data_IF_221106540821
#
_entry.id   IF_221106540821
#
_cell.length_a   1.000
_cell.length_b   1.000
_cell.length_c   1.000
_cell.angle_alpha   90.00
_cell.angle_beta   90.00
_cell.angle_gamma   90.00
#
_symmetry.space_group_name_H-M   'P 1'
#
loop_
_entity.id
_entity.type
_entity.pdbx_description
1 polymer ?
#
# COMPACT_ATOMS: atom_id res chain seq x y z
N UNK A 1 -0.27 -12.78 -10.73
CA UNK A 1 0.02 -11.35 -11.39
C UNK A 1 -0.56 -10.54 -11.31
N UNK A 2 -0.54 -9.22 -10.47
CA UNK A 2 -1.83 -8.51 -10.98
C UNK A 2 -1.42 -7.80 -12.30
N UNK A 3 -2.62 -6.86 -12.44
CA UNK A 3 -2.84 -6.18 -14.14
C UNK A 3 -2.43 -4.39 -13.93
N UNK A 4 -2.44 -4.00 -12.66
CA UNK A 4 -2.12 -2.72 -12.20
C UNK A 4 -1.39 -2.78 -10.96
N UNK A 5 -0.69 -1.89 -11.07
CA UNK A 5 0.20 -1.74 -9.00
C UNK A 5 -0.40 -0.17 -9.12
N UNK A 6 -0.70 0.25 -8.12
CA UNK A 6 -1.04 1.60 -7.28
C UNK A 6 -0.33 2.14 -6.61
N UNK A 7 0.55 3.38 -6.48
CA UNK A 7 0.44 3.86 -4.78
C UNK A 7 -0.70 5.08 -4.08
N UNK A 8 -0.92 4.62 -3.08
CA UNK A 8 -2.07 5.15 -2.07
C UNK A 8 -1.62 5.82 -0.91
N UNK A 9 -1.99 6.74 -0.55
CA UNK A 9 -1.80 7.17 0.72
C UNK A 9 -2.84 7.75 1.23
N UNK A 10 -2.81 7.94 2.75
CA UNK A 10 -3.88 7.69 3.72
C UNK A 10 -3.75 9.97 3.73
N UNK A 11 -5.30 10.52 2.88
CA UNK A 11 -5.60 11.37 3.68
C UNK A 11 -6.50 12.00 4.92
N UNK A 12 -6.45 12.91 5.58
CA UNK A 12 -7.78 12.94 6.72
C UNK A 12 -8.30 14.42 6.01
N UNK A 13 -9.12 14.28 5.64
CA UNK A 13 -10.08 15.59 5.27
C UNK A 13 -11.45 15.72 5.74
N UNK A 14 -12.02 16.97 6.15
CA UNK A 14 -12.85 17.05 6.79
C UNK A 14 -13.77 16.20 8.11
N UNK A 15 -12.27 15.49 8.92
CA UNK A 15 -12.39 14.41 9.87
C UNK A 15 -12.76 12.86 9.43
N UNK A 16 -12.68 12.88 8.23
CA UNK A 16 -12.62 11.42 7.19
C UNK A 16 -11.68 11.26 6.74
N UNK A 17 -10.95 9.55 7.20
CA UNK A 17 -10.06 9.31 6.53
C UNK A 17 -9.83 8.82 5.11
N UNK A 18 -9.66 8.77 4.46
CA UNK A 18 -9.89 8.98 2.41
C UNK A 18 -8.14 8.23 2.20
N UNK A 19 -8.70 6.97 1.03
CA UNK A 19 -7.49 6.85 0.86
C UNK A 19 -7.38 7.54 -0.82
N UNK A 20 -5.94 7.80 -1.01
CA UNK A 20 -5.68 8.81 -2.61
C UNK A 20 -4.97 7.94 -3.20
N UNK A 21 -4.73 7.74 -4.63
CA UNK A 21 -3.98 7.66 -5.58
C UNK A 21 -3.01 8.83 -5.50
N UNK A 22 -2.00 8.10 -5.50
CA UNK A 22 -0.70 8.72 -6.13
C UNK A 22 0.32 8.17 -6.85
N UNK A 23 0.93 9.46 -7.84
CA UNK A 23 1.59 8.98 -8.61
C UNK A 23 2.98 8.41 -8.41
N UNK A 24 3.92 8.75 -7.03
CA UNK A 24 5.02 7.98 -6.69
C UNK A 24 4.91 9.35 -5.01
N UNK A 25 5.99 9.01 -4.16
CA UNK A 25 6.41 9.53 -2.96
C UNK A 25 7.57 10.33 -3.10
N UNK A 26 8.29 11.11 -2.50
CA UNK A 26 9.30 11.69 -2.45
C UNK A 26 10.29 11.06 -1.14
N UNK A 27 11.13 10.74 -1.27
CA UNK A 27 12.13 9.59 -0.41
C UNK A 27 12.86 11.37 0.04
N UNK A 28 13.29 11.57 0.97
CA UNK A 28 14.34 12.88 1.31
C UNK A 28 15.57 12.05 1.59
N UNK A 29 16.39 12.94 1.39
CA UNK A 29 17.53 12.42 1.57
C UNK A 29 18.24 12.00 2.90
N UNK A 30 19.00 11.06 2.92
CA UNK A 30 18.84 10.46 4.48
C UNK A 30 17.75 9.73 5.15
N UNK A 31 16.23 10.29 3.97
CA UNK A 31 15.43 9.08 4.93
C UNK A 31 15.26 8.26 4.46
N UNK A 32 13.63 7.61 4.94
CA UNK A 32 12.94 6.61 4.70
C UNK A 32 11.56 6.64 4.07
N UNK A 33 11.24 6.20 3.36
CA UNK A 33 9.63 5.59 3.02
C UNK A 33 9.36 4.15 3.79
N UNK A 34 8.28 4.69 4.38
CA UNK A 34 7.59 3.41 4.99
C UNK A 34 6.40 3.09 4.67
N UNK A 35 6.13 1.99 4.40
CA UNK A 35 4.66 1.33 3.97
C UNK A 35 4.03 0.38 4.54
N UNK A 36 2.72 1.06 4.84
CA UNK A 36 2.27 0.40 6.20
C UNK A 36 0.72 0.26 5.66
N UNK A 37 -0.21 -0.30 6.36
CA UNK A 37 -1.52 -0.55 6.07
C UNK A 37 -2.69 0.83 6.30
N UNK A 38 -1.83 1.23 6.99
CA UNK A 38 -2.20 2.78 7.71
C UNK A 38 -1.87 3.90 7.50
N UNK A 39 -0.98 3.75 6.57
CA UNK A 39 -0.29 4.88 5.57
C UNK A 39 0.00 4.61 4.54
N UNK A 40 0.93 5.09 3.42
CA UNK A 40 1.15 5.12 2.14
C UNK A 40 1.15 3.34 2.41
N UNK A 41 0.80 2.84 0.90
CA UNK A 41 0.57 1.21 0.34
C UNK A 41 0.81 1.53 -0.87
N UNK A 42 0.92 -0.09 -1.23
CA UNK A 42 0.83 -0.19 -2.42
C UNK A 42 -0.64 -1.09 -2.84
N UNK A 43 -1.64 -0.94 -3.51
CA UNK A 43 -2.56 -1.45 -4.01
C UNK A 43 -2.27 -2.25 -5.33
N UNK A 44 -2.62 -3.71 -5.35
CA UNK A 44 -2.95 -4.36 -6.45
C UNK A 44 -3.78 -4.38 -7.22
N UNK A 45 -4.44 -4.09 -8.20
CA UNK A 45 -5.59 -4.29 -9.14
C UNK A 45 -5.40 -5.50 -9.69
N UNK A 46 -6.97 -6.13 -10.07
CA UNK A 46 -6.79 -6.99 -11.40
C UNK A 46 -5.89 -8.42 -11.26
N UNK A 47 -6.02 -8.53 -9.84
CA UNK A 47 -5.18 -10.12 -9.43
C UNK A 47 -5.80 -11.15 -10.32
N UNK A 48 -4.76 -11.92 -11.44
CA UNK A 48 -4.84 -13.01 -11.94
C UNK A 48 -5.35 -14.45 -11.53
N UNK A 49 -4.98 -14.10 -10.41
CA UNK A 49 -5.06 -15.62 -9.56
C UNK A 49 -5.27 -15.38 -7.91
N UNK A 50 -5.66 -15.87 -6.95
CA UNK A 50 -5.43 -15.53 -5.43
C UNK A 50 -4.51 -15.43 -5.03
N UNK A 51 -3.81 -14.46 -4.31
CA UNK A 51 -2.96 -14.80 -3.46
C UNK A 51 -3.51 -15.56 -2.41
N UNK A 52 -2.00 -16.68 -2.03
CA UNK A 52 -1.85 -17.78 -1.00
C UNK A 52 -1.23 -16.97 -0.11
N UNK A 53 -1.36 -17.90 1.31
CA UNK A 53 -0.25 -17.38 2.16
C UNK A 53 1.09 -18.12 2.03
N UNK A 54 2.15 -17.30 2.11
CA UNK A 54 3.38 -17.37 1.93
C UNK A 54 4.35 -17.70 0.38
N UNK A 55 3.12 -17.24 -0.29
CA UNK A 55 3.35 -16.76 -1.60
C UNK A 55 4.72 -15.88 -1.75
N UNK A 56 5.48 -16.00 -2.46
CA UNK A 56 5.74 -15.02 -2.82
C UNK A 56 5.95 -13.74 -3.95
N UNK A 57 5.28 -12.66 -3.97
CA UNK A 57 5.22 -11.90 -4.67
C UNK A 57 6.86 -10.61 -4.87
N UNK A 58 6.98 -10.80 -6.15
CA UNK A 58 8.24 -9.95 -7.09
C UNK A 58 7.45 -8.59 -7.22
N UNK A 59 7.71 -7.74 -6.63
CA UNK A 59 7.66 -6.27 -6.96
C UNK A 59 8.86 -5.40 -7.45
N UNK A 60 8.92 -4.70 -8.91
CA UNK A 60 9.80 -3.83 -9.18
C UNK A 60 9.69 -2.21 -9.02
N UNK A 61 10.42 -1.71 -7.81
CA UNK A 61 10.25 0.02 -7.56
C UNK A 61 11.35 0.27 -8.49
N UNK A 62 10.60 1.03 -9.29
CA UNK A 62 11.56 1.75 -10.39
C UNK A 62 11.74 3.47 -9.46
N UNK A 63 12.81 4.58 -9.43
CA UNK A 63 13.28 5.27 -8.91
C UNK A 63 13.25 6.51 -10.42
N UNK A 64 12.83 7.95 -9.98
CA UNK A 64 12.60 8.89 -10.76
C UNK A 64 14.40 9.09 -11.54
N UNK A 65 15.50 8.71 -10.82
CA UNK A 65 16.81 8.47 -11.49
C UNK A 65 17.45 7.14 -12.57
N UNK A 66 15.93 6.80 -12.44
CA UNK A 66 15.82 5.35 -13.34
C UNK A 66 16.54 4.16 -13.07
N UNK A 67 17.22 4.33 -11.54
CA UNK A 67 17.24 3.04 -10.73
C UNK A 67 15.96 1.80 -10.54
N UNK A 68 16.23 0.95 -10.41
CA UNK A 68 14.94 -0.10 -10.55
C UNK A 68 15.58 -1.31 -9.46
N UNK A 69 14.73 -1.26 -8.08
CA UNK A 69 15.21 -2.17 -6.97
C UNK A 69 13.69 -3.33 -7.22
N UNK A 70 14.25 -4.14 -7.16
CA UNK A 70 13.78 -5.57 -7.19
C UNK A 70 13.92 -6.37 -5.68
N UNK A 71 12.53 -6.22 -5.44
CA UNK A 71 11.94 -6.53 -4.13
C UNK A 71 11.00 -8.06 -4.29
N UNK A 72 11.44 -9.17 -3.39
CA UNK A 72 10.87 -9.84 -2.60
C UNK A 72 9.67 -10.38 -1.32
N UNK A 73 8.48 -10.27 -1.62
CA UNK A 73 7.63 -10.22 -0.17
C UNK A 73 6.92 -11.34 -0.35
N UNK A 74 6.70 -12.33 1.15
CA UNK A 74 5.78 -12.70 0.81
C UNK A 74 4.37 -12.38 1.30
N UNK A 75 3.69 -13.33 0.83
CA UNK A 75 1.98 -13.00 1.23
C UNK A 75 1.98 -12.99 2.51
N UNK A 76 1.19 -12.56 3.46
CA UNK A 76 1.46 -12.40 5.01
C UNK A 76 -0.46 -12.04 5.08
N UNK A 77 -1.17 -12.55 5.87
CA UNK A 77 -2.11 -12.22 6.58
C UNK A 77 -2.18 -11.11 7.24
N UNK A 78 -2.89 -10.10 6.76
CA UNK A 78 -2.62 -8.69 7.41
C UNK A 78 -2.40 -9.02 8.61
N UNK A 79 -1.56 -8.17 9.73
CA UNK A 79 -1.84 -8.36 11.22
C UNK A 79 -3.05 -7.44 11.18
N UNK A 80 -3.61 -8.05 11.93
CA UNK A 80 -5.53 -7.05 12.64
C UNK A 80 -4.99 -6.22 12.69
N UNK A 81 -4.44 -5.40 12.39
CA UNK A 81 -4.90 -3.77 13.14
C UNK A 81 -6.00 -3.40 12.99
N UNK A 82 -6.32 -3.35 14.57
CA UNK A 82 -7.72 -2.38 14.83
C UNK A 82 -8.52 -1.41 14.23
N UNK A 83 -8.81 -1.64 13.19
CA UNK A 83 -9.62 -0.34 12.61
C UNK A 83 -11.11 -0.33 13.32
N UNK A 84 -11.33 -1.03 14.57
CA UNK A 84 -12.53 -0.35 14.93
C UNK A 84 -12.99 1.02 14.62
N UNK A 85 -13.53 1.26 13.89
CA UNK A 85 -14.28 2.80 14.27
C UNK A 85 -15.89 2.49 13.59
N UNK A 86 -16.35 2.15 15.07
CA UNK A 86 -17.71 1.93 15.22
C UNK A 86 -18.10 3.32 14.35
N UNK A 87 -19.14 2.80 13.45
CA UNK A 87 -19.95 3.85 12.42
C UNK A 87 -21.21 3.94 13.77
N UNK A 88 -21.33 4.49 15.05
CA UNK A 88 -22.21 4.95 16.40
C UNK A 88 -23.64 5.12 15.11
N UNK A 89 -24.70 3.86 15.00
CA UNK A 89 -25.98 4.52 14.67
C UNK A 89 -26.61 5.26 15.43
N UNK A 90 -27.12 6.49 15.41
CA UNK A 90 -27.77 7.47 16.28
C UNK A 90 -29.36 7.30 15.59
N UNK A 91 -29.71 6.96 16.88
CA UNK A 91 -31.28 7.13 17.08
C UNK A 91 -31.53 7.45 18.36
#
# INVERSE_FOLDING_TARGET
MAKEAQLHTIIEEQGMVKMRQVEGFDIPSHGSLTLSPSGEHVMLLGLKAPLVLDQKVDLQLQFNDGEQMSITLPVSKQAENSAEQEHHHHH
#
